data_IF_371400461469
#
_entry.id   IF_371400461469
#
_cell.length_a   1.000
_cell.length_b   1.000
_cell.length_c   1.000
_cell.angle_alpha   90.00
_cell.angle_beta   90.00
_cell.angle_gamma   90.00
#
_symmetry.space_group_name_H-M   'P 1'
#
loop_
_entity.id
_entity.type
_entity.pdbx_description
1 polymer ?
#
# COMPACT_ATOMS: atom_id res chain seq x y z
N UNK A 1 -9.49 -5.11 -7.04
CA UNK A 1 -8.50 -5.00 -8.36
C UNK A 1 -7.39 -5.44 -7.38
N UNK A 2 -7.53 -6.66 -7.30
CA UNK A 2 -6.03 -7.85 -7.06
C UNK A 2 -7.13 -9.41 -6.49
N UNK A 3 -8.27 -9.65 -7.03
CA UNK A 3 -9.11 -10.13 -6.19
C UNK A 3 -9.29 -11.67 -7.05
N UNK A 4 -8.69 -11.42 -7.95
CA UNK A 4 -8.06 -13.11 -9.05
C UNK A 4 -6.77 -12.79 -9.17
N UNK A 5 -5.82 -13.42 -8.29
CA UNK A 5 -4.70 -13.69 -8.97
C UNK A 5 -4.12 -14.67 -9.55
N UNK A 6 -3.36 -14.26 -11.14
CA UNK A 6 -3.03 -15.86 -11.62
C UNK A 6 -1.21 -15.31 -11.37
N UNK A 7 -1.33 -16.83 -10.58
CA UNK A 7 0.53 -17.36 -10.71
C UNK A 7 1.36 -16.53 -11.42
N UNK A 8 0.69 -17.22 -12.79
CA UNK A 8 1.50 -17.11 -13.95
C UNK A 8 1.82 -15.41 -14.05
N UNK A 9 0.80 -14.70 -13.99
CA UNK A 9 0.88 -13.22 -14.00
C UNK A 9 1.85 -11.93 -13.20
N UNK A 10 1.95 -12.96 -12.10
CA UNK A 10 2.63 -12.27 -10.77
C UNK A 10 3.99 -12.65 -10.36
N UNK A 11 3.91 -14.13 -10.49
CA UNK A 11 5.06 -14.73 -10.03
C UNK A 11 6.89 -13.86 -10.61
N UNK A 12 7.71 -13.61 -9.96
CA UNK A 12 8.83 -12.84 -9.80
C UNK A 12 8.47 -10.87 -10.05
N UNK A 13 7.12 -10.77 -9.91
CA UNK A 13 7.08 -9.31 -10.80
C UNK A 13 6.33 -8.52 -9.71
N UNK A 14 6.42 -7.02 -9.44
CA UNK A 14 6.00 -6.19 -8.58
C UNK A 14 4.36 -6.08 -8.92
N UNK A 15 3.49 -5.77 -7.90
CA UNK A 15 1.74 -6.08 -7.84
C UNK A 15 1.37 -4.65 -7.95
N UNK A 16 0.74 -3.99 -8.54
CA UNK A 16 -0.13 -2.99 -8.45
C UNK A 16 -1.74 -3.51 -8.11
N UNK A 17 -2.09 -3.15 -6.87
CA UNK A 17 -3.29 -3.54 -6.43
C UNK A 17 -4.25 -2.95 -5.32
N UNK A 18 -5.44 -2.53 -6.03
CA UNK A 18 -6.23 -1.64 -5.13
C UNK A 18 -6.84 -1.73 -3.88
N UNK A 19 -6.12 -2.82 -3.06
CA UNK A 19 -6.42 -2.96 -1.44
C UNK A 19 -5.01 -4.15 -0.76
N UNK A 20 -5.30 -3.44 0.40
CA UNK A 20 -3.73 -4.31 1.22
C UNK A 20 -3.99 -5.86 1.38
N UNK A 21 -5.14 -6.39 1.40
CA UNK A 21 -5.85 -7.22 1.59
C UNK A 21 -4.86 -8.54 0.14
N UNK A 22 -4.84 -7.88 -0.69
CA UNK A 22 -4.55 -8.17 -2.25
C UNK A 22 -3.16 -8.75 -2.12
N UNK A 23 -2.08 -7.95 -1.45
CA UNK A 23 -0.77 -8.01 -1.22
C UNK A 23 -0.35 -9.58 -0.60
N UNK A 24 -1.11 -10.16 0.24
CA UNK A 24 -0.79 -11.06 1.03
C UNK A 24 -1.48 -12.27 0.11
N UNK A 25 -2.38 -11.98 -0.70
CA UNK A 25 -2.37 -13.40 -1.96
C UNK A 25 -1.31 -13.37 -3.09
N UNK A 26 -0.74 -12.31 -3.44
CA UNK A 26 -0.32 -12.05 -4.40
C UNK A 26 1.44 -12.33 -3.78
N UNK A 27 1.71 -12.56 -2.99
CA UNK A 27 2.71 -12.80 -2.05
C UNK A 27 2.80 -14.12 -2.30
N UNK A 28 1.60 -14.91 -2.15
CA UNK A 28 1.53 -16.81 -1.90
C UNK A 28 1.79 -16.78 -2.95
N UNK A 29 1.56 -16.31 -4.23
CA UNK A 29 1.14 -16.24 -5.89
C UNK A 29 3.11 -16.44 -5.94
N UNK A 30 4.11 -15.93 -5.35
CA UNK A 30 5.22 -15.62 -5.83
C UNK A 30 5.61 -14.29 -6.81
N UNK A 31 4.67 -13.56 -6.27
CA UNK A 31 5.39 -11.69 -6.42
C UNK A 31 6.32 -11.37 -5.23
N UNK A 32 6.91 -10.17 -5.69
CA UNK A 32 8.41 -10.19 -5.33
C UNK A 32 8.04 -8.42 -4.30
N UNK A 33 7.25 -7.85 -4.64
CA UNK A 33 6.45 -6.91 -3.78
C UNK A 33 4.93 -6.20 -3.84
N UNK A 34 5.09 -5.05 -3.52
CA UNK A 34 3.40 -4.72 -3.90
C UNK A 34 3.12 -3.01 -4.05
N UNK A 35 2.73 -2.60 -4.81
CA UNK A 35 1.69 -1.14 -4.74
C UNK A 35 0.74 -1.03 -4.07
N UNK A 36 0.31 -0.43 -3.24
CA UNK A 36 -1.11 -0.51 -3.12
C UNK A 36 -1.82 0.90 -2.59
N UNK A 37 -3.23 1.05 -3.21
CA UNK A 37 -3.88 2.23 -2.73
C UNK A 37 -4.33 2.08 -1.60
N UNK A 38 -4.56 2.90 -0.75
CA UNK A 38 -5.15 3.22 0.86
C UNK A 38 -5.33 4.65 0.36
N UNK A 39 -6.73 4.60 1.81
CA UNK A 39 -6.79 5.83 2.01
C UNK A 39 -5.65 6.76 2.12
N UNK A 40 -6.47 8.50 2.71
CA UNK A 40 -5.44 9.50 3.40
C UNK A 40 -5.63 9.09 5.11
N UNK A 41 -6.46 8.35 5.43
CA UNK A 41 -6.65 8.08 6.95
C UNK A 41 -5.93 6.63 7.36
N UNK A 42 -4.92 6.05 6.01
CA UNK A 42 -4.39 4.64 6.62
C UNK A 42 -3.14 5.13 6.38
N UNK A 43 -2.66 6.29 5.90
CA UNK A 43 -1.13 6.43 5.48
C UNK A 43 -0.17 7.21 6.70
N UNK A 44 -1.33 7.59 7.60
CA UNK A 44 -0.70 8.11 8.47
C UNK A 44 0.17 7.44 9.80
N UNK A 45 0.26 6.21 9.25
CA UNK A 45 0.92 4.77 10.17
C UNK A 45 1.79 4.02 8.85
N UNK A 46 2.93 3.66 9.47
CA UNK A 46 3.61 2.73 8.14
C UNK A 46 4.33 1.57 9.23
N UNK A 47 3.93 0.38 8.61
CA UNK A 47 4.09 -0.83 8.48
C UNK A 47 5.59 -1.60 8.00
N UNK A 48 6.19 -2.33 8.96
CA UNK A 48 6.99 -3.82 8.59
C UNK A 48 6.27 -4.26 8.06
N UNK A 49 7.13 -4.55 6.72
CA UNK A 49 6.30 -5.31 5.55
C UNK A 49 7.51 -6.79 5.06
N UNK A 50 7.05 -7.74 5.12
CA UNK A 50 7.89 -9.22 4.76
C UNK A 50 8.58 -9.09 2.90
N UNK A 51 8.13 -8.16 2.78
CA UNK A 51 8.60 -8.16 1.17
C UNK A 51 8.50 -6.48 0.70
N UNK A 52 9.14 -5.71 -0.44
CA UNK A 52 9.14 -4.73 -0.45
C UNK A 52 7.30 -3.83 -0.95
N UNK A 53 6.84 -2.89 -0.49
CA UNK A 53 5.71 -2.44 -0.69
C UNK A 53 6.05 -0.88 -0.15
N UNK A 54 4.99 0.10 -1.56
CA UNK A 54 4.87 1.24 -1.32
C UNK A 54 3.29 0.75 -1.04
N UNK A 55 2.73 2.27 -0.23
CA UNK A 55 1.77 2.42 0.10
C UNK A 55 1.28 4.01 -0.33
N UNK A 56 -0.05 4.21 -1.37
CA UNK A 56 -0.06 5.23 -2.00
C UNK A 56 -1.46 5.94 -2.03
N UNK A 57 -1.45 7.43 -1.68
CA UNK A 57 -2.73 7.67 -1.78
C UNK A 57 -3.35 7.17 -3.36
N UNK A 58 -4.57 6.84 -3.38
CA UNK A 58 -5.80 7.26 -4.80
C UNK A 58 -5.01 8.07 -5.90
N UNK A 59 -4.88 9.07 -5.89
CA UNK A 59 -4.20 10.20 -6.67
C UNK A 59 -2.72 9.39 -7.42
N UNK A 60 -1.91 9.64 -6.62
CA UNK A 60 -0.52 8.56 -7.07
C UNK A 60 -0.71 7.39 -7.76
N UNK A 61 -1.37 6.40 -6.84
CA UNK A 61 -1.77 5.07 -7.47
C UNK A 61 -2.73 5.10 -9.03
N UNK A 62 -3.30 5.94 -9.19
CA UNK A 62 -3.92 5.88 -10.39
C UNK A 62 -3.20 6.63 -11.42
N UNK A 63 -2.49 7.15 -11.14
CA UNK A 63 -1.11 7.88 -12.04
C UNK A 63 0.11 6.82 -12.73
N UNK A 64 0.41 5.71 -11.42
CA UNK A 64 1.20 4.90 -11.92
C UNK A 64 0.39 3.31 -12.99
N UNK A 65 -1.37 3.32 -12.20
CA UNK A 65 -2.06 2.73 -13.15
C UNK A 65 -2.09 3.01 -14.68
N UNK A 66 -2.12 4.35 -15.04
CA UNK A 66 -2.51 5.00 -16.19
C UNK A 66 -0.52 4.55 -16.34
N UNK A 67 0.47 4.83 -15.93
CA UNK A 67 1.68 4.89 -16.77
C UNK A 67 1.73 2.81 -16.96
N UNK A 68 1.48 2.06 -15.81
CA UNK A 68 1.33 0.72 -16.67
C UNK A 68 0.41 0.21 -17.75
N UNK A 69 -0.87 1.11 -17.89
CA UNK A 69 -1.30 0.86 -18.78
C UNK A 69 -1.03 1.45 -20.25
N UNK A 70 0.39 2.37 -20.37
CA UNK A 70 1.06 2.63 -21.27
C UNK A 70 2.23 2.13 -21.87
N UNK A 71 1.97 1.35 -21.60
CA UNK A 71 3.59 0.66 -21.59
C UNK A 71 3.07 -0.69 -21.99
N UNK A 72 3.93 -1.92 -23.00
CA UNK A 72 3.91 -3.30 -22.66
C UNK A 72 4.68 -3.40 -21.61
N UNK A 73 5.80 -3.07 -21.45
CA UNK A 73 6.67 -3.54 -20.01
C UNK A 73 7.07 -2.61 -19.00
N UNK A 74 6.05 -1.95 -18.03
CA UNK A 74 6.33 -1.48 -17.22
C UNK A 74 7.20 -2.10 -16.41
N UNK A 75 7.71 -1.25 -16.07
CA UNK A 75 9.59 -1.02 -14.66
C UNK A 75 8.74 -0.42 -13.86
N UNK A 76 9.62 -0.45 -12.08
CA UNK A 76 9.13 0.40 -11.20
C UNK A 76 10.23 -0.38 -10.33
N UNK A 77 10.88 0.25 -9.39
CA UNK A 77 11.78 -0.06 -8.42
C UNK A 77 11.26 0.77 -6.84
N UNK A 78 10.60 -0.09 -6.01
CA UNK A 78 10.55 0.25 -4.58
C UNK A 78 11.77 0.54 -3.84
N UNK A 79 12.08 1.72 -3.48
CA UNK A 79 13.68 2.43 -2.22
C UNK A 79 13.02 1.93 -1.26
N UNK A 80 14.48 2.24 -0.49
CA UNK A 80 14.33 1.79 1.16
C UNK A 80 13.08 3.07 1.41
N UNK A 81 12.71 3.12 2.40
CA UNK A 81 12.03 4.18 3.41
C UNK A 81 13.06 4.85 3.93
N UNK A 82 13.11 6.08 3.74
CA UNK A 82 13.75 7.13 4.70
C UNK A 82 12.62 7.90 5.63
N UNK A 83 13.75 8.90 6.41
CA UNK A 83 13.07 9.44 7.04
C UNK A 83 12.76 11.00 6.91
N UNK A 84 11.51 11.11 6.87
CA UNK A 84 10.92 13.10 6.57
C UNK A 84 10.47 13.56 7.94
N UNK A 85 10.47 14.97 8.17
CA UNK A 85 10.14 15.98 9.14
C UNK A 85 8.51 16.31 8.80
N UNK A 86 7.71 15.78 9.54
CA UNK A 86 6.47 16.33 9.23
C UNK A 86 6.36 18.02 9.43
N UNK A 87 6.01 18.91 9.48
CA UNK A 87 5.98 19.97 9.90
C UNK A 87 4.57 20.26 10.39
N UNK A 88 3.28 19.22 10.39
CA UNK A 88 2.04 19.28 10.66
C UNK A 88 1.63 18.70 12.43
N UNK A 89 2.93 17.87 12.29
CA UNK A 89 2.99 17.25 13.23
C UNK A 89 2.93 18.15 14.78
N UNK A 90 2.63 17.67 16.18
CA UNK A 90 2.02 16.15 16.39
C UNK A 90 0.63 16.26 15.54
N UNK A 91 -0.08 14.85 15.32
CA UNK A 91 -1.37 15.26 14.92
C UNK A 91 -1.84 13.31 15.85
N UNK A 92 -3.32 13.33 15.59
CA UNK A 92 -3.30 11.96 16.56
C UNK A 92 -4.11 11.44 15.43
N UNK A 93 -2.75 10.43 15.40
CA UNK A 93 -3.67 8.94 14.90
C UNK A 93 -4.74 8.78 14.64
N UNK A 94 -5.17 8.18 13.32
CA UNK A 94 -6.44 7.24 13.05
C UNK A 94 -6.83 6.09 13.68
N UNK A 95 -6.07 5.17 14.29
CA UNK A 95 -6.48 3.71 15.31
C UNK A 95 -6.25 4.49 16.46
N UNK A 96 -6.04 5.70 17.12
CA UNK A 96 -6.21 6.03 18.49
C UNK A 96 -7.77 5.90 18.98
N UNK A 97 -7.58 5.30 19.76
CA UNK A 97 -9.45 5.15 20.61
C UNK A 97 -9.39 6.51 21.24
N UNK A 98 -10.79 6.50 21.33
CA UNK A 98 -11.77 7.82 21.81
C UNK A 98 -12.17 7.19 22.26
N UNK A 99 -12.27 8.63 23.83
CA UNK A 99 -13.31 8.45 24.87
C UNK A 99 -14.56 8.99 24.69
N UNK A 100 -15.92 8.98 25.25
CA UNK A 100 -15.79 8.66 26.84
C UNK A 100 -15.51 7.06 27.40
N UNK A 101 -15.14 6.77 28.36
CA UNK A 101 -15.26 5.14 29.04
C UNK A 101 -16.30 4.92 28.75
N UNK A 102 -16.47 3.75 27.88
CA UNK A 102 -18.10 2.75 27.50
C UNK A 102 -18.65 2.20 29.40
N UNK A 103 -17.90 2.38 30.26
CA UNK A 103 -17.75 1.53 31.25
C UNK A 103 -18.62 2.20 32.41
N UNK A 104 -18.57 4.36 32.02
CA UNK A 104 -18.88 4.84 33.24
C UNK A 104 -19.70 5.60 32.86
N UNK A 105 -20.64 5.98 32.94
CA UNK A 105 -21.81 7.11 32.59
C UNK A 105 -21.13 8.40 32.48
#
# INVERSE_FOLDING_TARGET
>A
MCDCIDKNMVKGKLVLCGSPISGELAYANGAIGSILNLTKSQLDVSFVTQKPSLNLETNDFVHIQSYTNSTKYPVAEILKSEILRDNDAPRIVSFSSRGPNLLVP
#
